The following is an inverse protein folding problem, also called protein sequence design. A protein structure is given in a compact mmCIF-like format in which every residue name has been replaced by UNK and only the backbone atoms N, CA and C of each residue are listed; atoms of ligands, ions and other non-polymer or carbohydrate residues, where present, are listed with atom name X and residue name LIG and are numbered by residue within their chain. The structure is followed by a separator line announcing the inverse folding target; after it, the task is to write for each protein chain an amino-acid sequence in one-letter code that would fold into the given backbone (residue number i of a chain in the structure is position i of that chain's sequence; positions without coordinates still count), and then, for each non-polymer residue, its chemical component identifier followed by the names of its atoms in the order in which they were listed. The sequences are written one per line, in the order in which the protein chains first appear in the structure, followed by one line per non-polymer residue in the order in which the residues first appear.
data_IF_454960582577
#
_entry.id   IF_454960582577
#
_cell.length_a   1.000
_cell.length_b   1.000
_cell.length_c   1.000
_cell.angle_alpha   90.00
_cell.angle_beta   90.00
_cell.angle_gamma   90.00
#
_symmetry.space_group_name_H-M   'P 1'
#
loop_
_entity.id
_entity.type
_entity.pdbx_description
1 polymer ?
#
# COMPACT_ATOMS: atom_id res chain seq x y z
N UNK A 1 38.52 35.29 -4.02
CA UNK A 1 38.06 34.50 -2.91
C UNK A 1 36.85 33.91 -2.88
N UNK A 2 36.39 33.03 -4.40
CA UNK A 2 34.95 32.93 -4.48
C UNK A 2 34.67 31.65 -5.32
N UNK A 3 35.82 31.12 -6.28
CA UNK A 3 36.18 29.89 -6.82
C UNK A 3 36.08 28.73 -6.04
N UNK A 4 37.47 28.52 -5.09
CA UNK A 4 38.12 27.44 -4.82
C UNK A 4 37.24 27.17 -2.90
N UNK A 5 36.66 28.43 -2.84
CA UNK A 5 35.62 27.64 -1.49
C UNK A 5 34.48 27.35 -1.85
N UNK A 6 33.94 27.84 -3.25
CA UNK A 6 32.42 27.27 -3.78
C UNK A 6 32.87 25.66 -4.61
N UNK A 7 34.04 25.51 -5.02
CA UNK A 7 34.21 23.98 -5.33
C UNK A 7 34.52 23.23 -4.29
N UNK A 8 35.27 23.76 -3.06
CA UNK A 8 34.99 22.95 -1.77
C UNK A 8 33.84 22.47 -1.14
N UNK A 9 33.11 23.54 -1.33
CA UNK A 9 31.87 23.16 -1.01
C UNK A 9 30.76 21.69 -1.54
N UNK A 10 31.04 22.05 -3.26
CA UNK A 10 30.20 20.97 -4.06
C UNK A 10 31.08 20.55 -4.01
N UNK A 11 32.75 19.59 -3.57
CA UNK A 11 33.09 18.72 -3.32
C UNK A 11 33.02 18.34 -1.70
N UNK A 12 32.48 18.58 -0.92
CA UNK A 12 31.90 17.96 0.34
C UNK A 12 30.53 17.79 0.41
N UNK A 13 29.78 18.50 -0.27
CA UNK A 13 28.54 17.91 -0.36
C UNK A 13 28.23 17.27 -1.39
N UNK A 14 28.98 16.74 -2.65
CA UNK A 14 29.15 15.13 -3.25
C UNK A 14 29.93 14.10 -2.35
N UNK A 15 31.03 14.71 -2.07
CA UNK A 15 31.39 13.51 -0.82
C UNK A 15 30.39 12.99 0.36
N UNK A 16 29.76 13.70 0.94
CA UNK A 16 28.41 13.61 1.98
C UNK A 16 27.88 12.76 1.04
N UNK A 17 27.07 13.37 -0.01
CA UNK A 17 26.00 12.20 -1.29
C UNK A 17 26.52 11.20 -1.67
N UNK A 18 27.85 10.83 -1.74
CA UNK A 18 28.69 9.44 -2.49
C UNK A 18 28.62 8.49 -1.36
N UNK A 19 28.39 8.90 0.36
CA UNK A 19 28.51 8.46 1.27
C UNK A 19 27.80 8.46 2.29
N UNK A 20 26.22 8.68 2.39
CA UNK A 20 25.43 8.72 2.76
C UNK A 20 24.60 7.43 2.35
N UNK A 21 25.05 5.93 3.22
CA UNK A 21 24.37 4.95 3.62
C UNK A 21 22.80 5.16 3.90
N UNK A 22 22.01 4.83 3.30
CA UNK A 22 20.66 4.73 3.84
C UNK A 22 20.45 4.51 5.09
N UNK A 23 20.13 5.69 6.24
CA UNK A 23 20.03 5.38 6.85
C UNK A 23 18.86 4.43 7.56
N UNK A 24 18.46 3.50 8.31
CA UNK A 24 17.13 3.03 8.82
C UNK A 24 17.17 3.12 10.68
N UNK A 25 15.75 3.40 10.52
CA UNK A 25 15.20 4.13 12.07
C UNK A 25 14.27 2.72 12.56
N UNK A 26 14.12 2.11 13.46
CA UNK A 26 12.65 1.41 13.91
C UNK A 26 11.70 2.48 14.85
N UNK A 27 10.59 2.53 14.70
CA UNK A 27 9.86 3.76 15.25
C UNK A 27 9.19 2.99 15.47
N UNK A 28 7.91 3.72 16.23
CA UNK A 28 6.54 3.44 16.47
C UNK A 28 5.24 4.44 15.68
N UNK A 29 4.59 3.60 14.68
CA UNK A 29 3.36 4.73 14.49
C UNK A 29 2.64 5.73 15.38
N UNK A 30 2.88 6.89 15.42
CA UNK A 30 1.76 7.73 16.00
C UNK A 30 0.35 8.13 15.29
N UNK A 31 0.40 8.16 14.10
CA UNK A 31 -0.52 8.77 13.50
C UNK A 31 -0.13 8.35 11.54
N UNK A 32 -1.64 8.19 11.01
CA UNK A 32 -1.51 7.65 9.53
C UNK A 32 -2.41 9.02 8.73
N UNK A 33 -1.55 9.81 8.22
CA UNK A 33 -2.58 10.64 7.35
C UNK A 33 -2.67 9.99 5.83
N UNK A 34 -4.07 8.97 5.46
CA UNK A 34 -4.07 8.53 4.17
C UNK A 34 -4.64 9.22 2.93
N UNK A 35 -5.17 10.36 3.16
CA UNK A 35 -5.26 11.40 1.93
C UNK A 35 -3.72 11.34 1.12
N UNK A 36 -3.34 12.31 2.20
CA UNK A 36 -1.76 13.02 1.79
C UNK A 36 -0.87 11.67 1.98
N UNK A 37 -1.08 10.57 1.96
CA UNK A 37 -0.18 9.50 1.74
C UNK A 37 0.90 9.58 3.01
N UNK A 38 0.78 10.34 4.34
CA UNK A 38 2.26 10.32 4.84
C UNK A 38 1.38 9.78 6.40
N UNK A 39 2.66 9.71 7.36
CA UNK A 39 2.66 9.66 8.64
C UNK A 39 4.08 10.27 9.65
N UNK A 40 2.93 10.14 11.26
CA UNK A 40 3.93 10.65 11.90
C UNK A 40 4.63 9.18 12.50
N UNK A 41 5.37 9.04 12.76
CA UNK A 41 5.87 7.75 13.97
C UNK A 41 7.27 8.32 14.87
N UNK A 42 7.46 7.72 15.83
CA UNK A 42 8.42 8.19 16.84
C UNK A 42 10.00 6.90 16.72
N UNK A 43 10.74 7.51 17.09
CA UNK A 43 11.95 6.50 16.75
C UNK A 43 12.02 5.87 18.07
N UNK A 44 12.27 4.47 18.11
CA UNK A 44 12.57 3.80 19.52
C UNK A 44 13.54 3.69 20.10
N UNK A 45 15.13 4.93 19.37
CA UNK A 45 15.87 4.49 20.11
C UNK A 45 16.20 6.20 20.34
N UNK A 46 16.27 7.32 19.95
CA UNK A 46 16.02 9.05 20.04
C UNK A 46 14.66 9.28 20.71
N UNK A 47 13.62 8.79 20.87
CA UNK A 47 11.99 9.29 20.86
C UNK A 47 11.98 10.38 20.50
N UNK A 48 12.13 10.44 18.59
CA UNK A 48 12.22 11.89 18.25
C UNK A 48 10.78 11.47 17.33
N UNK A 49 10.42 12.54 17.05
CA UNK A 49 9.15 12.27 16.03
C UNK A 49 9.89 12.73 14.65
N UNK A 50 9.43 11.72 14.07
CA UNK A 50 9.55 11.94 12.10
C UNK A 50 8.33 12.16 11.76
N UNK A 51 8.25 13.53 10.92
CA UNK A 51 7.40 13.82 10.34
C UNK A 51 7.18 13.08 9.08
N UNK A 52 5.84 13.71 8.38
CA UNK A 52 5.82 13.16 6.69
C UNK A 52 6.43 12.18 6.13
N UNK A 53 6.61 11.17 6.82
CA UNK A 53 7.24 9.90 6.13
C UNK A 53 6.31 9.41 5.55
N UNK A 54 6.69 9.37 4.10
CA UNK A 54 5.86 8.72 3.15
C UNK A 54 5.45 7.23 3.12
N UNK A 55 4.46 6.88 2.62
CA UNK A 55 3.78 5.56 3.19
C UNK A 55 3.64 4.47 1.91
N UNK A 56 4.56 5.19 0.51
CA UNK A 56 4.84 4.43 -0.69
C UNK A 56 5.13 5.83 -1.63
N UNK A 57 4.82 5.45 -3.36
CA UNK A 57 4.67 6.10 -4.04
C UNK A 57 4.03 5.58 -5.19
N UNK A 58 2.98 6.35 -5.10
CA UNK A 58 1.75 5.97 -6.49
C UNK A 58 1.53 4.15 -6.81
N UNK A 59 2.48 4.08 -7.78
CA UNK A 59 2.19 2.67 -7.45
C UNK A 59 1.79 1.96 -6.80
N UNK A 60 2.34 1.80 -5.12
CA UNK A 60 2.16 0.95 -3.98
C UNK A 60 1.93 2.06 -3.04
N UNK A 61 1.18 1.97 -1.94
CA UNK A 61 0.81 2.58 -0.81
C UNK A 61 0.86 1.32 0.07
N UNK A 62 0.96 1.57 1.23
CA UNK A 62 0.78 0.67 2.63
C UNK A 62 0.82 1.60 4.03
N UNK A 63 -0.54 1.38 4.67
CA UNK A 63 -1.38 1.99 5.44
C UNK A 63 -1.10 1.30 6.78
N UNK A 64 0.62 1.44 7.66
CA UNK A 64 0.00 0.50 9.06
C UNK A 64 -0.57 1.32 9.89
N UNK A 65 -0.96 0.26 10.85
CA UNK A 65 -1.66 0.74 11.77
C UNK A 65 -1.17 1.50 13.00
N UNK A 66 -1.99 2.50 13.63
CA UNK A 66 -1.64 2.99 14.82
C UNK A 66 -0.86 2.23 15.63
N UNK A 67 -0.11 2.75 16.58
CA UNK A 67 1.17 1.91 17.57
C UNK A 67 1.70 1.07 17.17
N UNK A 68 1.73 0.05 16.14
CA UNK A 68 2.52 -1.03 15.32
C UNK A 68 3.95 -0.10 15.41
N UNK A 69 4.92 -1.44 15.54
CA UNK A 69 6.21 -0.94 15.26
C UNK A 69 6.52 -0.92 13.39
N UNK A 70 7.53 -0.18 13.56
CA UNK A 70 7.24 0.16 11.74
C UNK A 70 9.27 0.23 11.45
N UNK A 71 9.70 -0.03 10.39
CA UNK A 71 11.11 0.64 9.77
C UNK A 71 10.98 1.56 8.88
N UNK A 72 11.68 2.50 8.98
CA UNK A 72 11.63 3.72 8.24
C UNK A 72 13.03 3.98 7.52
N UNK A 73 12.92 4.63 6.08
CA UNK A 73 14.61 4.96 5.26
C UNK A 73 14.71 6.40 5.67
N UNK A 74 15.22 7.04 5.77
CA UNK A 74 16.06 8.55 5.70
C UNK A 74 17.15 8.56 4.78
N UNK A 75 16.32 9.64 3.59
CA UNK A 75 16.99 9.84 2.72
C UNK A 75 18.14 11.13 3.32
N UNK A 76 19.26 11.43 2.36
CA UNK A 76 20.25 12.45 2.47
C UNK A 76 20.35 12.71 4.24
N UNK A 77 20.09 12.02 5.07
CA UNK A 77 20.48 12.61 6.53
C UNK A 77 19.54 13.19 6.78
N UNK A 78 18.18 13.56 6.41
CA UNK A 78 17.77 14.40 6.46
C UNK A 78 15.82 14.23 7.10
N UNK A 79 15.33 14.03 8.54
CA UNK A 79 14.28 13.51 8.91
C UNK A 79 13.07 13.57 8.22
N UNK A 80 13.14 15.11 7.70
CA UNK A 80 12.16 15.13 7.26
C UNK A 80 11.60 14.50 5.71
N UNK A 81 12.77 13.76 5.13
CA UNK A 81 12.86 13.11 3.71
C UNK A 81 13.02 12.09 4.27
N UNK A 82 11.85 10.91 4.56
CA UNK A 82 11.78 9.88 5.02
C UNK A 82 10.58 9.00 4.44
N UNK A 83 11.01 7.55 4.30
CA UNK A 83 9.99 6.61 3.95
C UNK A 83 9.83 5.04 4.62
N UNK A 84 8.31 5.26 4.64
CA UNK A 84 7.73 3.72 5.45
C UNK A 84 8.70 2.39 4.40
N UNK A 85 9.40 1.56 4.86
CA UNK A 85 10.29 -0.06 4.04
C UNK A 85 9.21 -0.66 4.66
N UNK A 86 9.02 -0.97 5.92
CA UNK A 86 8.00 -1.42 5.76
C UNK A 86 7.10 -1.73 7.42
N UNK A 87 6.00 -2.37 7.94
CA UNK A 87 5.11 -2.33 9.25
C UNK A 87 5.13 -3.48 9.87
N UNK A 88 4.66 -3.63 11.02
CA UNK A 88 4.18 -5.51 12.06
C UNK A 88 2.73 -5.39 11.16
N UNK A 89 1.73 -4.28 11.44
CA UNK A 89 0.44 -4.36 11.25
C UNK A 89 0.08 -3.24 9.97
N UNK A 90 -0.58 -3.82 8.96
CA UNK A 90 -1.17 -2.30 8.27
C UNK A 90 -2.72 -3.00 7.64
N UNK A 91 -3.42 -1.69 7.80
CA UNK A 91 -4.73 -1.75 7.91
C UNK A 91 -5.08 -2.10 6.35
N UNK A 92 -4.23 -1.49 5.39
CA UNK A 92 -4.54 -1.23 4.32
C UNK A 92 -3.26 -1.26 3.12
N UNK A 93 -2.93 -1.97 1.92
CA UNK A 93 -2.11 -1.86 0.85
C UNK A 93 -2.82 -1.34 -0.76
N UNK A 94 -2.29 -0.97 -1.06
CA UNK A 94 -2.33 -0.71 -2.65
C UNK A 94 -1.27 -0.37 -3.25
N UNK A 95 -1.91 -1.58 -4.24
CA UNK A 95 -0.98 -1.85 -5.64
C UNK A 95 -1.98 -0.84 -6.71
N UNK A 96 -1.36 0.01 -7.43
CA UNK A 96 -1.78 0.54 -9.31
C UNK A 96 -0.85 0.68 -10.12
N UNK A 97 -1.29 -0.02 -11.19
CA UNK A 97 -0.12 -0.42 -12.56
C UNK A 97 -1.53 0.53 -13.54
N UNK A 98 -1.61 1.54 -13.81
CA UNK A 98 -2.23 1.88 -14.98
C UNK A 98 -3.20 1.68 -14.39
N UNK A 99 -4.30 1.22 -15.47
CA UNK A 99 -5.87 1.10 -14.94
C UNK A 99 -5.94 -0.01 -14.11
N UNK A 100 -5.06 -1.11 -13.51
CA UNK A 100 -4.99 -2.04 -12.91
C UNK A 100 -4.92 -1.74 -11.29
N UNK A 101 -5.54 -2.18 -10.76
CA UNK A 101 -5.91 -1.67 -9.19
C UNK A 101 -5.99 -2.96 -8.28
N UNK A 102 -4.84 -3.17 -7.16
CA UNK A 102 -5.37 -4.36 -6.19
C UNK A 102 -5.49 -3.13 -4.93
N UNK A 103 -6.40 -3.41 -4.01
CA UNK A 103 -6.42 -2.98 -2.74
C UNK A 103 -6.51 -4.03 -1.60
N UNK A 104 -5.66 -4.73 -0.75
CA UNK A 104 -6.11 -5.55 0.58
C UNK A 104 -6.31 -4.69 1.58
N UNK A 105 -7.54 -5.10 2.16
CA UNK A 105 -8.15 -4.61 3.09
C UNK A 105 -8.27 -5.54 4.09
N UNK A 106 -9.05 -4.85 5.42
CA UNK A 106 -9.18 -5.90 6.63
C UNK A 106 -10.86 -6.59 5.63
N UNK A 107 -11.36 -5.64 5.43
CA UNK A 107 -12.95 -5.84 4.95
C UNK A 107 -12.55 -7.05 3.99
N UNK A 108 -11.78 -7.03 3.31
CA UNK A 108 -11.64 -8.13 1.94
C UNK A 108 -10.50 -7.13 0.47
N UNK A 109 -11.09 -7.68 -0.36
CA UNK A 109 -10.28 -7.53 -1.81
C UNK A 109 -11.21 -6.51 -3.06
N UNK A 110 -10.66 -5.57 -3.05
CA UNK A 110 -10.51 -5.03 -4.37
C UNK A 110 -9.65 -5.14 -5.95
N UNK A 111 -10.11 -5.89 -6.49
CA UNK A 111 -9.76 -5.94 -7.83
C UNK A 111 -9.89 -5.53 -9.26
N UNK A 112 -9.19 -4.40 -9.73
CA UNK A 112 -10.16 -4.04 -10.88
C UNK A 112 -9.01 -3.67 -12.44
N UNK A 113 -9.91 -3.74 -13.32
CA UNK A 113 -8.69 -3.61 -14.75
C UNK A 113 -10.19 -2.25 -15.04
N UNK A 114 -9.99 -0.96 -15.07
CA UNK A 114 -10.41 0.00 -15.74
C UNK A 114 -11.39 0.21 -14.49
N UNK A 115 -12.75 -0.19 -15.43
CA UNK A 115 -13.99 0.17 -15.19
C UNK A 115 -14.64 -1.34 -14.62
N UNK A 116 -13.88 -2.16 -14.72
CA UNK A 116 -14.47 -3.84 -14.67
C UNK A 116 -13.78 -4.09 -13.20
N UNK A 117 -14.17 -4.77 -12.40
CA UNK A 117 -14.32 -5.45 -11.43
C UNK A 117 -14.36 -7.25 -11.22
N UNK A 118 -13.20 -8.01 -10.36
CA UNK A 118 -13.16 -9.48 -10.67
C UNK A 118 -14.90 -9.90 -9.86
N UNK A 119 -15.34 -8.61 -9.05
CA UNK A 119 -16.49 -9.56 -8.37
C UNK A 119 -17.44 -9.36 -9.33
N UNK A 120 -18.20 -7.91 -9.92
CA UNK A 120 -18.63 -8.07 -11.46
C UNK A 120 -18.44 -9.24 -12.16
N UNK A 121 -17.52 -9.85 -12.55
CA UNK A 121 -17.08 -10.42 -13.62
C UNK A 121 -17.94 -12.47 -13.57
N UNK A 122 -17.42 -12.18 -11.43
CA UNK A 122 -17.47 -13.62 -11.17
C UNK A 122 -19.43 -13.59 -10.86
N UNK A 123 -19.92 -12.42 -10.56
CA UNK A 123 -21.56 -12.34 -10.33
C UNK A 123 -22.24 -12.61 -11.20
N UNK A 124 -21.47 -11.91 -12.54
CA UNK A 124 -22.38 -11.67 -13.71
C UNK A 124 -22.09 -13.46 -14.23
N UNK A 125 -20.83 -13.67 -14.54
CA UNK A 125 -21.11 -15.39 -14.65
C UNK A 125 -21.59 -16.43 -13.86
N UNK A 126 -21.58 -16.20 -12.84
CA UNK A 126 -22.68 -16.88 -11.85
C UNK A 126 -24.13 -16.36 -12.23
N UNK A 127 -24.25 -15.39 -12.71
CA UNK A 127 -25.84 -15.16 -12.96
C UNK A 127 -26.00 -16.09 -14.34
N UNK A 128 -25.24 -15.76 -15.46
CA UNK A 128 -25.45 -16.63 -16.56
C UNK A 128 -25.45 -18.28 -16.50
N UNK A 129 -24.78 -18.59 -15.56
CA UNK A 129 -24.56 -20.07 -15.33
C UNK A 129 -26.24 -20.62 -14.73
N UNK A 130 -26.77 -20.14 -13.84
CA UNK A 130 -28.03 -19.85 -13.53
C UNK A 130 -29.04 -19.89 -14.32
N UNK A 131 -29.04 -19.30 -15.48
CA UNK A 131 -29.98 -19.51 -16.76
C UNK A 131 -30.18 -21.07 -16.83
N UNK A 132 -28.99 -21.86 -16.77
CA UNK A 132 -28.85 -23.06 -17.70
C UNK A 132 -30.01 -24.00 -17.69
N UNK A 133 -30.84 -24.34 -18.25
CA UNK A 133 -31.74 -25.19 -18.34
C UNK A 133 -31.03 -26.96 -18.63
N UNK A 134 -30.77 -27.55 -18.26
CA UNK A 134 -30.79 -28.75 -18.72
C UNK A 134 -31.76 -30.11 -18.91
N UNK A 135 -32.42 -30.23 -20.38
CA UNK A 135 -33.05 -31.38 -20.36
C UNK A 135 -32.94 -32.44 -20.29
N UNK A 136 -31.67 -33.35 -20.46
CA UNK A 136 -31.34 -34.56 -20.19
C UNK A 136 -29.99 -34.71 -19.20
N UNK A 137 -30.30 -34.96 -17.88
CA UNK A 137 -29.54 -34.94 -17.16
C UNK A 137 -29.79 -33.76 -15.75
N UNK A 138 -29.04 -33.10 -14.60
CA UNK A 138 -28.92 -32.30 -14.01
C UNK A 138 -28.79 -31.05 -14.63
N UNK A 139 -29.53 -30.27 -14.36
CA UNK A 139 -29.71 -28.84 -13.93
C UNK A 139 -28.36 -27.89 -13.09
N UNK A 140 -28.14 -26.77 -13.33
CA UNK A 140 -27.46 -25.90 -11.96
C UNK A 140 -27.84 -25.93 -10.82
N UNK A 141 -27.17 -26.11 -9.72
CA UNK A 141 -28.29 -25.75 -8.43
C UNK A 141 -27.85 -24.57 -8.04
N UNK A 142 -29.06 -24.03 -8.58
CA UNK A 142 -29.35 -22.55 -8.13
C UNK A 142 -29.42 -21.75 -6.84
N UNK A 143 -29.83 -22.76 -5.80
CA UNK A 143 -29.54 -22.32 -4.44
C UNK A 143 -28.43 -22.36 -3.57
N UNK A 144 -27.41 -23.46 -4.34
CA UNK A 144 -25.76 -23.57 -3.91
C UNK A 144 -24.88 -22.61 -4.47
N UNK A 145 -25.25 -22.08 -6.03
CA UNK A 145 -24.92 -21.26 -6.68
C UNK A 145 -25.09 -19.72 -5.96
N UNK A 146 -26.28 -19.40 -5.22
CA UNK A 146 -26.25 -18.01 -4.08
C UNK A 146 -25.51 -18.19 -3.32
N UNK A 147 -25.14 -19.10 -2.51
CA UNK A 147 -24.93 -19.20 -1.51
C UNK A 147 -23.22 -18.83 -1.64
N UNK A 148 -22.51 -19.19 -3.25
CA UNK A 148 -21.03 -19.29 -3.76
C UNK A 148 -20.68 -17.60 -4.22
N UNK A 149 -21.74 -17.30 -4.71
CA UNK A 149 -22.14 -15.86 -4.67
C UNK A 149 -22.26 -14.48 -3.62
N UNK A 150 -22.87 -14.92 -2.13
CA UNK A 150 -22.46 -14.42 -0.97
C UNK A 150 -21.23 -14.39 -0.51
N UNK A 151 -20.89 -15.61 -1.15
CA UNK A 151 -19.24 -15.74 -0.05
C UNK A 151 -18.39 -14.82 -1.15
N UNK A 152 -18.51 -15.25 -2.21
CA UNK A 152 -17.93 -14.23 -3.13
C UNK A 152 -17.63 -12.76 -2.73
N UNK A 153 -19.07 -11.81 -2.93
CA UNK A 153 -18.91 -11.09 -2.37
C UNK A 153 -19.03 -10.84 -0.71
N UNK A 154 -18.30 -11.64 0.24
CA UNK A 154 -17.12 -11.59 1.40
C UNK A 154 -15.87 -11.01 1.56
N UNK A 155 -15.79 -12.04 -0.28
CA UNK A 155 -14.10 -11.43 0.27
C UNK A 155 -13.74 -10.33 -1.19
N UNK A 156 -14.78 -10.26 -1.89
CA UNK A 156 -14.33 -9.03 -2.78
C UNK A 156 -15.46 -8.21 -2.59
N UNK A 157 -14.73 -6.98 -2.13
CA UNK A 157 -15.33 -5.77 -1.74
C UNK A 157 -15.75 -4.30 -2.88
N UNK A 158 -14.96 -4.43 -3.96
CA UNK A 158 -15.09 -3.76 -5.33
C UNK A 158 -15.80 -3.62 -6.31
#
# INVERSE_FOLDING_TARGET
MSGELSKFGQMIGQMISERAEIQTAWVTVKSVDWEDKTMIATGLIDDLDYFDVLLGLQAQYKKPKTGTRAIIGIIGNQPGNSFLIDAEELEEVQYNIAESVLHIKEEGLIIKQGNESLKTVLNDMIDELNKIIVINGRSINVPAMLVIKQRLNKVLIG
#
